data_IF_388388448768
#
_entry.id   IF_388388448768
#
_cell.length_a   1.000
_cell.length_b   1.000
_cell.length_c   1.000
_cell.angle_alpha   90.00
_cell.angle_beta   90.00
_cell.angle_gamma   90.00
#
_symmetry.space_group_name_H-M   'P 1'
#
loop_
_entity.id
_entity.type
_entity.pdbx_description
1 polymer ?
#
# COMPACT_ATOMS: atom_id res chain seq x y z
N UNK A 1 6.02 6.77 22.26
CA UNK A 1 5.03 6.29 20.99
C UNK A 1 4.24 4.67 21.37
N UNK A 2 2.64 4.54 21.26
CA UNK A 2 2.28 3.85 21.75
C UNK A 2 2.06 2.49 20.61
N UNK A 3 2.30 1.72 21.00
CA UNK A 3 2.68 0.53 19.71
C UNK A 3 0.96 0.29 18.83
N UNK A 4 0.24 0.64 19.52
CA UNK A 4 -1.38 0.84 18.95
C UNK A 4 -0.97 1.49 18.09
N UNK A 5 -0.70 2.92 18.00
CA UNK A 5 -0.65 3.65 16.90
C UNK A 5 -0.06 3.13 15.64
N UNK A 6 1.24 2.45 15.84
CA UNK A 6 1.92 1.67 14.85
C UNK A 6 1.21 0.32 14.60
N UNK A 7 0.48 -0.25 14.95
CA UNK A 7 -0.58 -1.18 14.34
C UNK A 7 -1.81 -0.54 13.57
N UNK A 8 -2.26 0.46 14.31
CA UNK A 8 -3.63 1.07 13.41
C UNK A 8 -2.68 1.41 12.01
N UNK A 9 -1.49 2.16 11.72
CA UNK A 9 -1.47 2.60 10.59
C UNK A 9 -1.28 1.03 9.89
N UNK A 10 -0.72 0.82 10.34
CA UNK A 10 -0.19 -0.83 9.28
C UNK A 10 -1.17 -0.94 9.10
N UNK A 11 -2.75 -1.62 9.52
CA UNK A 11 -3.87 -2.34 9.18
C UNK A 11 -4.41 -1.03 7.85
N UNK A 12 -4.66 0.40 8.23
CA UNK A 12 -5.26 0.80 7.15
C UNK A 12 -3.69 0.91 5.47
N UNK A 13 -2.76 1.23 6.24
CA UNK A 13 -1.75 0.71 4.57
C UNK A 13 -1.93 -0.49 3.84
N UNK A 14 -2.25 -1.47 4.93
CA UNK A 14 -2.52 -2.73 4.09
C UNK A 14 -3.28 -1.94 3.44
N UNK A 15 -4.78 -2.39 3.83
CA UNK A 15 -5.82 -2.19 3.61
C UNK A 15 -6.56 -1.19 2.39
N UNK A 16 -5.56 -0.02 2.51
CA UNK A 16 -5.92 1.03 1.40
C UNK A 16 -5.48 1.39 0.57
N UNK A 17 -4.24 0.86 0.66
CA UNK A 17 -2.96 1.28 -0.23
C UNK A 17 -2.38 0.23 -0.93
N UNK A 18 -1.94 -0.98 0.05
CA UNK A 18 -1.48 -2.32 -0.49
C UNK A 18 -2.43 -3.18 -1.05
N UNK A 19 -3.97 -3.18 -1.36
CA UNK A 19 -4.64 -3.94 -1.61
C UNK A 19 -5.29 -5.09 -0.72
N UNK A 20 -4.37 -5.37 0.49
CA UNK A 20 -4.31 -6.36 1.55
C UNK A 20 -5.80 -6.04 2.35
N UNK A 21 -6.84 -6.72 1.66
CA UNK A 21 -8.01 -6.58 2.50
C UNK A 21 -8.16 -7.10 4.48
N UNK A 22 -8.98 -6.47 5.02
CA UNK A 22 -8.65 -6.34 6.18
C UNK A 22 -9.91 -6.36 6.68
N UNK A 23 -10.52 -7.00 7.86
CA UNK A 23 -12.03 -7.06 7.76
C UNK A 23 -12.60 -5.39 8.35
N UNK A 24 -14.03 -4.78 8.33
CA UNK A 24 -14.42 -3.73 8.56
C UNK A 24 -13.97 -3.29 10.39
N UNK A 25 -14.05 -4.52 11.10
CA UNK A 25 -14.21 -4.56 12.33
C UNK A 25 -12.32 -3.92 12.69
N UNK A 26 -11.19 -4.33 11.86
CA UNK A 26 -10.20 -3.65 12.38
C UNK A 26 -9.92 -2.52 11.76
N UNK A 27 -10.29 -2.29 10.25
CA UNK A 27 -10.21 -0.80 9.93
C UNK A 27 -10.94 -0.01 11.20
N UNK A 28 -12.17 0.01 11.83
CA UNK A 28 -13.02 0.76 12.28
C UNK A 28 -12.18 1.09 13.52
N UNK A 29 -11.28 -0.06 14.28
CA UNK A 29 -10.35 0.34 15.40
C UNK A 29 -9.32 0.72 15.15
N UNK A 30 -8.70 0.71 13.82
CA UNK A 30 -7.81 1.60 13.33
C UNK A 30 -7.52 3.00 13.12
N UNK A 31 -8.55 3.01 12.88
CA UNK A 31 -9.00 4.54 12.00
C UNK A 31 -9.24 5.71 13.62
N UNK A 32 -10.25 4.92 14.73
CA UNK A 32 -10.44 5.60 15.74
C UNK A 32 -8.85 5.62 16.63
N UNK A 33 -8.40 4.77 16.39
CA UNK A 33 -7.13 4.50 17.09
C UNK A 33 -6.05 6.21 16.35
N UNK A 34 -6.10 5.99 15.25
CA UNK A 34 -5.74 7.68 14.30
C UNK A 34 -5.90 8.54 14.50
N UNK A 35 -7.28 8.61 14.40
CA UNK A 35 -8.17 9.92 14.82
C UNK A 35 -8.00 10.52 16.24
N UNK A 36 -7.55 9.93 17.44
CA UNK A 36 -6.97 10.03 18.62
C UNK A 36 -5.67 10.41 18.71
N UNK A 37 -4.76 10.09 17.71
CA UNK A 37 -3.11 10.36 18.03
C UNK A 37 -3.03 12.00 17.48
N UNK A 38 -2.16 12.77 18.23
CA UNK A 38 -2.15 13.80 18.44
C UNK A 38 -0.90 14.40 17.18
N UNK A 39 -0.04 13.25 16.52
CA UNK A 39 1.26 13.65 15.82
C UNK A 39 0.75 12.94 14.35
N UNK A 40 0.75 13.59 13.02
CA UNK A 40 -0.07 13.46 11.89
C UNK A 40 1.49 13.04 11.15
N UNK A 41 2.88 13.23 11.32
CA UNK A 41 3.98 13.15 10.99
C UNK A 41 4.11 11.28 10.55
N UNK A 42 4.43 11.18 11.88
CA UNK A 42 4.70 9.43 11.29
C UNK A 42 3.23 8.70 10.95
N UNK A 43 1.94 9.35 10.69
CA UNK A 43 1.20 8.75 10.02
C UNK A 43 1.55 9.50 8.53
N UNK A 44 1.58 10.19 8.14
CA UNK A 44 2.16 11.04 6.63
C UNK A 44 3.65 9.94 6.13
N UNK A 45 4.29 9.52 7.26
CA UNK A 45 5.16 9.27 6.15
C UNK A 45 4.93 7.47 6.06
N UNK A 46 4.59 6.73 7.12
CA UNK A 46 3.57 5.50 6.61
C UNK A 46 2.98 5.31 5.59
N UNK A 47 1.84 6.15 5.56
CA UNK A 47 1.42 6.42 3.73
C UNK A 47 1.99 6.77 3.27
N UNK A 48 3.18 7.49 2.87
CA UNK A 48 4.01 7.99 2.01
C UNK A 48 4.47 6.31 1.62
N UNK A 49 5.33 5.56 2.47
CA UNK A 49 5.72 4.78 2.18
C UNK A 49 5.41 3.79 1.53
N UNK A 50 3.81 3.65 1.58
CA UNK A 50 2.95 2.46 1.13
C UNK A 50 2.27 2.94 -0.04
N UNK A 51 2.32 4.37 -0.43
CA UNK A 51 1.95 4.46 -1.79
C UNK A 51 3.43 4.60 -2.87
N UNK A 52 4.64 4.84 -2.16
CA UNK A 52 5.72 3.96 -2.74
C UNK A 52 6.14 2.73 -3.64
N UNK A 53 5.63 1.92 -1.93
CA UNK A 53 5.15 0.11 -2.51
C UNK A 53 4.30 0.14 -3.60
N UNK A 54 3.46 0.57 -3.62
CA UNK A 54 2.05 -0.08 -4.56
C UNK A 54 2.13 0.53 -5.81
N UNK A 55 2.84 1.97 -5.59
CA UNK A 55 3.42 2.32 -7.31
C UNK A 55 4.64 1.18 -7.78
N UNK A 56 5.62 0.75 -6.97
CA UNK A 56 7.31 0.23 -7.62
C UNK A 56 6.05 -1.07 -7.90
N UNK A 57 5.12 -1.89 -7.31
CA UNK A 57 4.57 -3.10 -7.70
C UNK A 57 3.84 -2.82 -8.74
N UNK A 58 3.03 -1.91 -9.26
CA UNK A 58 2.42 -1.31 -10.61
C UNK A 58 2.98 -1.36 -11.69
N UNK A 59 4.31 -0.91 -11.75
CA UNK A 59 5.14 -0.86 -12.18
C UNK A 59 6.20 -1.97 -12.75
N UNK A 60 6.14 -2.56 -12.06
CA UNK A 60 7.17 -3.72 -12.20
C UNK A 60 6.06 -4.15 -13.13
N UNK A 61 4.94 -5.04 -12.57
CA UNK A 61 3.71 -5.60 -13.36
C UNK A 61 3.54 -5.17 -14.56
N UNK A 62 3.45 -3.72 -14.88
CA UNK A 62 3.94 -2.94 -16.12
C UNK A 62 4.82 -3.28 -16.97
N UNK A 63 5.86 -3.25 -16.71
CA UNK A 63 7.08 -3.66 -17.11
C UNK A 63 7.01 -5.01 -17.49
N UNK A 64 6.57 -6.12 -16.82
CA UNK A 64 6.55 -7.64 -17.15
C UNK A 64 5.99 -7.80 -18.41
N UNK A 65 4.63 -7.33 -18.35
CA UNK A 65 3.46 -7.24 -19.53
C UNK A 65 4.15 -6.42 -20.50
N UNK A 66 5.02 -5.96 -20.65
CA UNK A 66 5.57 -5.22 -22.20
C UNK A 66 6.76 -5.65 -22.07
N UNK A 67 7.06 -6.47 -21.33
CA UNK A 67 8.26 -7.78 -21.53
C UNK A 67 7.95 -8.66 -22.40
N UNK A 68 6.89 -9.25 -21.68
CA UNK A 68 6.29 -10.42 -22.39
C UNK A 68 5.47 -10.30 -23.79
N UNK A 69 4.98 -8.41 -24.10
CA UNK A 69 4.38 -8.42 -25.73
C UNK A 69 5.38 -8.42 -26.48
N UNK A 70 6.16 -7.78 -26.15
CA UNK A 70 7.67 -7.83 -26.98
C UNK A 70 8.67 -8.84 -27.12
N UNK A 71 8.72 -10.23 -26.34
CA UNK A 71 8.91 -11.67 -27.15
C UNK A 71 7.77 -12.46 -27.73
N UNK A 72 6.77 -11.79 -27.96
CA UNK A 72 5.72 -12.09 -29.03
C UNK A 72 5.11 -11.65 -30.18
N UNK A 73 6.19 -10.48 -30.33
CA UNK A 73 6.21 -9.87 -31.94
C UNK A 73 7.50 -10.25 -32.43
N UNK A 74 8.14 -11.68 -33.02
CA UNK A 74 9.35 -12.42 -33.44
C UNK A 74 9.12 -11.72 -34.82
N UNK A 75 10.55 -11.74 -35.55
CA UNK A 75 10.50 -10.39 -36.60
C UNK A 75 9.57 -11.60 -37.92
N UNK A 76 8.71 -11.02 -37.93
CA UNK A 76 8.07 -11.43 -39.17
C UNK A 76 8.87 -11.78 -40.29
N UNK A 77 8.81 -12.96 -40.94
CA UNK A 77 9.72 -13.09 -41.96
C UNK A 77 8.80 -13.46 -42.93
#
# INVERSE_FOLDING_TARGET
MSSELNSAIEVLTDHFILGQEKTIKEVSQALECVTKAESFEELGRKVCLAMLKANVAALQTKRAVLVAGLSSEGPTQ
#
